data_IF_403695974416
#
_entry.id   IF_403695974416
#
_cell.length_a   1.000
_cell.length_b   1.000
_cell.length_c   1.000
_cell.angle_alpha   90.00
_cell.angle_beta   90.00
_cell.angle_gamma   90.00
#
_symmetry.space_group_name_H-M   'P 1'
#
loop_
_entity.id
_entity.type
_entity.pdbx_description
1 polymer ?
#
# COMPACT_ATOMS: atom_id res chain seq x y z
N UNK A 1 -23.51 1.44 14.87
CA UNK A 1 -23.03 1.54 13.53
C UNK A 1 -23.61 3.17 13.04
N UNK A 2 -25.06 3.41 13.34
CA UNK A 2 -25.17 5.17 13.04
C UNK A 2 -24.68 6.19 13.24
N UNK A 3 -24.32 6.35 14.53
CA UNK A 3 -23.30 7.77 14.82
C UNK A 3 -22.39 7.66 14.15
N UNK A 4 -21.82 6.70 13.66
CA UNK A 4 -20.39 7.09 12.80
C UNK A 4 -20.56 7.66 11.78
N UNK A 5 -21.59 7.86 11.04
CA UNK A 5 -22.01 7.94 9.58
C UNK A 5 -22.56 9.82 9.56
N UNK A 6 -23.13 10.24 10.70
CA UNK A 6 -23.22 11.55 11.09
C UNK A 6 -22.79 12.34 11.51
N UNK A 7 -21.15 12.21 11.78
CA UNK A 7 -20.08 12.71 12.31
C UNK A 7 -18.99 12.81 10.91
N UNK A 8 -19.38 11.83 9.84
CA UNK A 8 -18.36 11.91 9.03
C UNK A 8 -18.94 12.97 7.69
N UNK A 9 -20.23 13.06 7.68
CA UNK A 9 -20.83 13.83 6.59
C UNK A 9 -20.31 15.78 7.01
N UNK A 10 -20.93 15.74 8.79
CA UNK A 10 -20.86 16.98 9.29
C UNK A 10 -19.41 17.96 9.35
N UNK A 11 -18.34 17.26 9.21
CA UNK A 11 -17.39 17.88 9.49
C UNK A 11 -16.91 18.94 8.53
N UNK A 12 -17.37 18.95 7.03
CA UNK A 12 -17.03 19.84 6.26
C UNK A 12 -18.00 21.00 6.32
N UNK A 13 -19.47 20.79 7.04
CA UNK A 13 -20.18 22.06 7.52
C UNK A 13 -19.62 22.74 8.73
N UNK A 14 -19.15 22.22 9.61
CA UNK A 14 -18.26 22.74 10.58
C UNK A 14 -16.92 23.11 10.37
N UNK A 15 -16.16 22.58 9.71
CA UNK A 15 -15.11 23.41 8.73
C UNK A 15 -15.27 24.75 8.03
N UNK A 16 -16.72 24.47 7.08
CA UNK A 16 -16.69 25.57 6.31
C UNK A 16 -17.53 27.07 6.96
N UNK A 17 -18.14 26.60 8.40
CA UNK A 17 -18.16 27.66 9.36
C UNK A 17 -17.32 28.56 10.08
N UNK A 18 -16.71 27.54 10.36
CA UNK A 18 -14.90 28.32 11.03
C UNK A 18 -13.92 28.68 10.10
N UNK A 19 -14.27 28.09 8.59
CA UNK A 19 -13.35 29.28 8.04
C UNK A 19 -13.89 30.50 7.82
N UNK A 20 -15.50 30.89 7.53
CA UNK A 20 -16.17 32.13 7.48
C UNK A 20 -15.98 33.00 8.88
N UNK A 21 -16.31 32.15 9.96
CA UNK A 21 -15.60 33.26 11.06
C UNK A 21 -14.28 33.35 11.58
N UNK A 22 -13.46 32.67 11.05
CA UNK A 22 -12.06 32.73 10.83
C UNK A 22 -11.06 33.59 10.15
N UNK A 23 -11.77 33.72 9.12
CA UNK A 23 -11.82 34.62 8.22
C UNK A 23 -11.95 35.83 7.93
N UNK A 24 -13.06 36.09 8.85
CA UNK A 24 -13.35 38.03 9.28
C UNK A 24 -13.11 38.30 10.73
N UNK A 25 -12.10 37.51 11.35
CA UNK A 25 -11.85 37.95 12.59
C UNK A 25 -9.84 38.62 12.35
N UNK A 26 -9.69 39.83 13.22
CA UNK A 26 -8.27 39.97 13.83
C UNK A 26 -7.23 39.31 13.29
N UNK A 27 -6.10 38.69 13.70
CA UNK A 27 -4.83 38.08 13.22
C UNK A 27 -4.87 37.49 14.50
N UNK A 28 -4.68 38.22 15.49
CA UNK A 28 -4.60 37.59 17.12
C UNK A 28 -5.54 37.39 17.64
N UNK A 29 -7.07 37.58 16.99
CA UNK A 29 -8.28 37.07 17.78
C UNK A 29 -8.95 35.41 17.03
N UNK A 30 -8.09 35.08 15.95
CA UNK A 30 -8.18 34.22 15.62
C UNK A 30 -8.42 32.90 16.39
N UNK A 31 -7.66 32.60 17.66
CA UNK A 31 -7.76 31.69 18.62
C UNK A 31 -9.19 31.80 19.32
N UNK A 32 -9.37 32.95 19.75
CA UNK A 32 -10.57 32.97 20.50
C UNK A 32 -11.74 32.50 19.76
N UNK A 33 -12.08 32.72 18.36
CA UNK A 33 -13.03 32.09 17.45
C UNK A 33 -13.48 30.60 16.88
N UNK A 34 -11.74 30.31 17.17
CA UNK A 34 -11.72 28.72 17.31
C UNK A 34 -12.47 28.07 18.17
N UNK A 35 -11.94 28.69 19.69
CA UNK A 35 -12.67 28.35 20.61
C UNK A 35 -14.12 28.12 21.16
N UNK A 36 -14.83 29.29 20.48
CA UNK A 36 -16.04 29.65 20.16
C UNK A 36 -16.87 28.15 19.85
N UNK A 37 -16.68 28.50 18.17
CA UNK A 37 -16.85 27.38 17.41
C UNK A 37 -16.59 25.91 18.36
N UNK A 38 -15.36 25.70 18.61
CA UNK A 38 -15.00 24.78 19.54
C UNK A 38 -16.03 24.30 21.03
N UNK A 39 -16.65 25.81 22.01
CA UNK A 39 -17.79 24.80 22.52
C UNK A 39 -19.15 24.80 22.28
N UNK A 40 -19.30 25.28 20.69
CA UNK A 40 -20.55 25.35 20.16
C UNK A 40 -20.67 23.28 19.38
N UNK A 41 -19.56 23.39 19.23
CA UNK A 41 -19.63 21.42 18.91
C UNK A 41 -19.29 20.51 19.68
N UNK A 42 -18.70 20.79 21.05
CA UNK A 42 -17.92 19.85 21.87
C UNK A 42 -16.37 19.38 21.03
N UNK A 43 -15.88 20.59 20.87
CA UNK A 43 -14.70 20.13 20.21
C UNK A 43 -13.38 20.78 20.36
N UNK A 44 -12.00 20.65 20.53
CA UNK A 44 -11.15 20.88 21.02
C UNK A 44 -10.70 22.10 19.85
N UNK A 45 -10.26 23.21 20.36
CA UNK A 45 -9.84 24.71 19.30
C UNK A 45 -8.68 23.81 18.02
N UNK A 46 -7.86 22.97 18.51
CA UNK A 46 -6.97 22.55 17.69
C UNK A 46 -7.70 21.46 16.73
N UNK A 47 -8.79 20.93 17.03
CA UNK A 47 -9.95 19.96 16.23
C UNK A 47 -10.24 21.05 15.03
N UNK A 48 -10.64 21.69 15.33
CA UNK A 48 -11.27 22.85 14.33
C UNK A 48 -10.79 23.67 13.46
N UNK A 49 -9.24 24.03 14.37
CA UNK A 49 -8.27 24.20 12.94
C UNK A 49 -7.77 23.11 11.90
N UNK A 50 -7.85 21.87 12.82
CA UNK A 50 -7.28 20.61 12.04
C UNK A 50 -8.38 20.26 10.49
N UNK A 51 -9.48 20.69 11.04
CA UNK A 51 -10.81 20.44 10.25
C UNK A 51 -10.57 21.50 8.94
N UNK A 52 -10.63 22.68 9.48
CA UNK A 52 -10.39 24.01 8.53
C UNK A 52 -9.51 23.92 7.39
N UNK A 53 -8.30 23.58 8.23
CA UNK A 53 -7.07 22.85 7.27
C UNK A 53 -7.31 21.61 6.10
N UNK A 54 -7.97 20.69 6.71
CA UNK A 54 -8.58 19.69 5.90
C UNK A 54 -9.18 19.85 4.87
N UNK A 55 -10.47 20.77 5.04
CA UNK A 55 -11.31 21.68 3.88
C UNK A 55 -10.22 22.46 3.21
N UNK A 56 -9.53 23.38 3.77
CA UNK A 56 -8.82 24.17 2.40
C UNK A 56 -7.91 23.23 1.84
N UNK A 57 -7.04 22.33 2.13
CA UNK A 57 -6.70 21.51 1.65
C UNK A 57 -7.66 20.43 0.48
N UNK A 58 -8.94 20.21 0.34
CA UNK A 58 -10.15 19.73 -0.63
C UNK A 58 -10.14 21.13 -1.64
N UNK A 59 -10.28 22.63 -0.93
CA UNK A 59 -10.36 23.00 -1.88
C UNK A 59 -9.41 23.51 -3.14
N UNK A 60 -7.95 23.34 -2.29
CA UNK A 60 -6.72 23.42 -3.39
C UNK A 60 -6.39 22.36 -4.61
N UNK A 61 -6.84 21.29 -3.74
CA UNK A 61 -6.88 20.21 -5.20
C UNK A 61 -7.81 20.43 -5.92
N UNK A 62 -9.04 20.49 -6.03
CA UNK A 62 -10.02 20.72 -7.10
C UNK A 62 -10.06 20.95 -8.22
N UNK A 63 -9.44 22.11 -8.13
CA UNK A 63 -9.09 22.56 -10.00
C UNK A 63 -8.32 21.54 -10.60
N UNK A 64 -7.85 20.96 -9.85
CA UNK A 64 -6.74 19.47 -10.74
C UNK A 64 -7.29 18.16 -10.48
N UNK A 65 -7.58 17.56 -9.06
CA UNK A 65 -8.63 16.61 -9.10
C UNK A 65 -9.62 16.71 -8.52
N UNK A 66 -10.96 17.23 -9.30
CA UNK A 66 -12.20 17.64 -8.95
C UNK A 66 -12.99 16.31 -8.02
N UNK A 67 -13.02 15.00 -8.56
CA UNK A 67 -13.52 13.86 -8.04
C UNK A 67 -13.15 13.23 -7.12
N UNK A 68 -11.31 13.55 -6.82
CA UNK A 68 -10.83 13.08 -5.82
C UNK A 68 -11.34 14.71 -4.53
N UNK A 69 -11.16 15.20 -4.57
CA UNK A 69 -11.58 16.43 -3.70
C UNK A 69 -13.03 16.36 -3.07
N UNK A 70 -13.92 15.84 -3.83
CA UNK A 70 -15.50 15.58 -3.58
C UNK A 70 -15.35 13.88 -2.53
N UNK A 71 -14.55 13.46 -3.27
CA UNK A 71 -14.63 11.88 -2.39
C UNK A 71 -13.67 12.24 -1.04
N UNK A 72 -13.11 12.84 -1.12
CA UNK A 72 -12.61 12.96 0.36
C UNK A 72 -12.95 14.25 1.32
N UNK A 73 -13.80 14.89 1.13
CA UNK A 73 -15.09 15.12 1.63
C UNK A 73 -16.36 14.27 2.25
N UNK A 74 -16.67 13.70 1.43
CA UNK A 74 -17.40 12.28 1.98
C UNK A 74 -16.42 11.48 2.31
N UNK A 75 -15.56 11.76 3.30
CA UNK A 75 -15.05 10.90 4.31
C UNK A 75 -14.57 11.73 5.51
N UNK A 76 -13.55 10.77 6.25
CA UNK A 76 -13.51 11.19 7.80
C UNK A 76 -12.12 12.46 6.73
N UNK A 77 -12.13 13.87 8.11
CA UNK A 77 -11.71 15.19 8.05
C UNK A 77 -10.10 14.26 8.23
N UNK A 78 -9.77 13.05 9.03
CA UNK A 78 -8.56 12.97 9.47
C UNK A 78 -8.05 12.38 8.12
N UNK A 79 -8.47 11.27 6.93
CA UNK A 79 -8.06 11.39 5.72
C UNK A 79 -7.25 12.60 5.28
N UNK A 80 -7.97 13.73 4.77
CA UNK A 80 -7.61 14.57 4.01
C UNK A 80 -6.85 15.54 5.06
N UNK A 81 -6.40 15.48 6.12
CA UNK A 81 -5.02 16.08 6.94
C UNK A 81 -4.21 15.25 6.83
N UNK A 82 -4.28 13.76 6.63
CA UNK A 82 -2.71 12.94 6.73
C UNK A 82 -2.63 13.07 4.66
N UNK A 83 -3.19 13.48 4.31
CA UNK A 83 -3.16 13.24 2.81
C UNK A 83 -2.41 14.90 2.48
N UNK A 84 -2.79 16.30 3.44
CA UNK A 84 -2.45 17.50 3.39
C UNK A 84 -0.88 17.18 3.52
N UNK A 85 -0.41 16.66 5.04
CA UNK A 85 0.30 16.46 5.50
C UNK A 85 1.81 15.84 4.72
N UNK A 86 1.24 14.91 3.86
CA UNK A 86 2.22 14.27 3.02
C UNK A 86 2.08 15.11 1.30
N UNK A 87 1.06 15.79 1.26
CA UNK A 87 1.13 16.33 -0.15
C UNK A 87 2.39 17.61 -0.26
N UNK A 88 2.41 18.09 1.02
CA UNK A 88 3.53 19.14 1.73
C UNK A 88 4.68 18.51 1.57
N UNK A 89 5.07 17.33 1.73
CA UNK A 89 6.64 17.05 1.46
C UNK A 89 6.50 16.53 -0.41
N UNK A 90 5.86 15.35 -0.85
CA UNK A 90 5.54 14.58 -2.22
C UNK A 90 4.40 14.69 -2.71
N UNK A 91 3.66 15.67 -3.32
CA UNK A 91 2.39 16.15 -4.21
C UNK A 91 2.11 14.65 -4.77
N UNK A 92 2.81 13.94 -5.36
CA UNK A 92 2.73 13.35 -6.54
C UNK A 92 2.41 11.79 -5.72
N UNK A 93 2.86 11.12 -4.59
CA UNK A 93 2.43 10.27 -4.11
C UNK A 93 1.17 10.71 -2.73
N UNK A 94 1.09 11.69 -2.76
CA UNK A 94 -0.25 11.47 -1.89
C UNK A 94 -1.23 11.74 -2.36
N UNK A 95 -1.38 12.11 -3.48
CA UNK A 95 -2.47 12.01 -4.82
C UNK A 95 -2.67 10.64 -4.97
N UNK A 96 -1.82 9.53 -5.20
CA UNK A 96 -2.48 8.29 -5.56
C UNK A 96 -2.37 7.62 -4.29
N UNK A 97 -2.12 8.03 -3.16
CA UNK A 97 -2.63 7.56 -1.93
C UNK A 97 -3.76 7.59 -1.42
N UNK A 98 -4.10 9.20 -1.42
CA UNK A 98 -6.05 9.33 -1.56
C UNK A 98 -6.41 8.86 -2.07
N UNK A 99 -6.09 8.53 -3.81
CA UNK A 99 -6.91 7.49 -4.52
C UNK A 99 -7.50 6.23 -4.21
N UNK A 100 -6.14 5.78 -3.47
CA UNK A 100 -6.25 4.29 -3.26
C UNK A 100 -7.14 4.35 -1.67
N UNK A 101 -7.25 5.29 -0.94
CA UNK A 101 -7.85 5.28 -0.19
C UNK A 101 -9.74 5.70 -0.14
N UNK A 102 -9.95 6.59 -1.29
CA UNK A 102 -10.94 6.88 -1.69
C UNK A 102 -11.60 5.36 -2.33
N UNK A 103 -10.88 4.61 -3.16
CA UNK A 103 -11.16 3.40 -3.92
C UNK A 103 -11.33 2.21 -2.71
N UNK A 104 -10.98 2.31 -1.18
CA UNK A 104 -10.64 1.48 -0.52
C UNK A 104 -9.57 0.00 -0.44
N UNK A 105 -8.36 0.17 -1.05
CA UNK A 105 -7.23 -0.30 -1.04
C UNK A 105 -6.48 0.35 0.43
N UNK A 106 -6.48 1.39 1.02
CA UNK A 106 -6.00 2.07 2.17
C UNK A 106 -7.02 2.27 3.50
N UNK A 107 -6.62 1.41 4.26
CA UNK A 107 -7.72 2.08 5.90
C UNK A 107 -7.02 3.24 6.17
N UNK A 108 -7.79 4.20 7.24
CA UNK A 108 -6.77 5.42 7.29
C UNK A 108 -5.68 5.07 7.83
N UNK A 109 -5.58 3.94 8.91
CA UNK A 109 -4.23 3.19 9.43
C UNK A 109 -2.70 3.17 8.36
N UNK A 110 -3.68 2.48 7.60
CA UNK A 110 -2.50 2.25 5.99
C UNK A 110 -2.30 3.20 5.75
N UNK A 111 -3.27 4.74 5.19
CA UNK A 111 -2.91 6.17 5.12
C UNK A 111 -1.88 6.21 5.78
N UNK A 112 -1.87 6.65 6.95
CA UNK A 112 -1.10 7.17 7.88
C UNK A 112 0.09 6.47 7.89
N UNK A 113 0.35 5.52 7.85
CA UNK A 113 1.86 4.84 7.84
C UNK A 113 2.28 4.92 7.03
N UNK A 114 2.09 5.42 5.63
CA UNK A 114 2.79 5.86 4.25
C UNK A 114 2.93 6.89 4.11
N UNK A 115 1.91 8.09 4.46
CA UNK A 115 2.42 9.21 4.40
C UNK A 115 3.27 9.52 5.82
N UNK A 116 3.69 9.16 6.63
CA UNK A 116 4.56 9.26 7.61
C UNK A 116 6.32 8.41 7.30
N UNK A 117 6.25 8.12 6.04
CA UNK A 117 7.51 7.70 5.67
C UNK A 117 8.07 6.69 5.89
N UNK A 118 6.82 5.63 6.54
CA UNK A 118 6.99 4.46 7.16
C UNK A 118 7.05 3.78 5.60
N UNK A 119 8.02 3.17 5.06
CA UNK A 119 7.61 1.86 4.01
C UNK A 119 6.69 1.03 4.64
N UNK A 120 5.04 1.28 4.62
CA UNK A 120 3.98 0.68 5.02
C UNK A 120 4.34 -1.21 4.79
N UNK A 121 5.01 -1.66 5.40
CA UNK A 121 5.01 -3.21 5.00
C UNK A 121 3.62 -4.11 4.09
N UNK A 122 3.37 -4.30 2.80
CA UNK A 122 2.24 -4.38 2.05
C UNK A 122 1.88 -5.45 3.04
N UNK A 123 0.45 -5.38 3.52
CA UNK A 123 -0.22 -6.45 4.28
C UNK A 123 0.88 -7.85 3.97
N UNK A 124 1.04 -7.87 5.20
CA UNK A 124 1.33 -9.44 5.16
C UNK A 124 0.23 -10.07 5.25
N UNK A 125 0.34 -11.46 3.67
CA UNK A 125 -0.22 -12.16 3.35
C UNK A 125 -0.08 -13.22 5.01
N UNK A 126 -0.69 -13.21 5.86
CA UNK A 126 -0.74 -13.78 6.95
C UNK A 126 -1.05 -15.71 7.05
N UNK A 127 0.08 -16.81 6.97
CA UNK A 127 -0.32 -17.66 7.05
C UNK A 127 0.25 -18.42 8.43
N UNK A 128 -1.14 -19.32 8.68
CA UNK A 128 -0.35 -20.30 10.17
C UNK A 128 0.68 -20.89 10.00
N UNK A 129 1.81 -20.94 10.53
CA UNK A 129 2.62 -21.49 10.79
C UNK A 129 2.74 -23.00 11.47
N UNK A 130 1.41 -23.32 12.29
CA UNK A 130 1.85 -24.59 13.12
C UNK A 130 1.67 -25.74 11.89
N UNK A 131 1.43 -25.42 10.84
CA UNK A 131 1.97 -26.75 9.49
C UNK A 131 2.38 -25.83 8.93
N UNK A 132 4.05 -26.17 7.76
CA UNK A 132 4.66 -24.95 6.71
C UNK A 132 3.90 -25.44 5.85
N UNK A 133 2.46 -25.37 5.53
CA UNK A 133 1.92 -25.62 4.28
C UNK A 133 2.32 -24.83 3.09
N UNK A 134 3.12 -25.22 2.09
CA UNK A 134 3.96 -24.90 0.80
C UNK A 134 2.76 -24.48 -0.02
N UNK A 135 1.49 -25.18 0.66
CA UNK A 135 0.48 -25.09 -0.88
C UNK A 135 -0.18 -23.49 -0.87
N UNK A 136 -0.45 -23.82 0.79
CA UNK A 136 -1.14 -22.30 1.45
C UNK A 136 -0.10 -21.10 0.95
N UNK A 137 1.69 -21.52 0.96
CA UNK A 137 2.57 -20.45 0.68
C UNK A 137 2.25 -19.98 -1.05
N UNK A 138 1.98 -20.64 -1.51
CA UNK A 138 1.67 -21.17 -3.09
C UNK A 138 0.69 -20.33 -3.53
N UNK A 139 -0.41 -20.44 -2.94
CA UNK A 139 -1.41 -19.46 -2.92
C UNK A 139 -1.45 -18.05 -2.44
N UNK A 140 -0.78 -18.25 -1.64
CA UNK A 140 -0.69 -16.87 -0.91
C UNK A 140 0.26 -15.82 -1.56
N UNK A 141 1.18 -16.68 -2.32
CA UNK A 141 1.86 -15.98 -3.25
C UNK A 141 1.42 -15.56 -4.14
N UNK A 142 0.28 -16.32 -5.33
CA UNK A 142 -0.08 -16.41 -6.68
C UNK A 142 -1.22 -15.25 -6.34
N UNK A 143 -2.31 -15.11 -5.23
CA UNK A 143 -2.85 -14.05 -4.68
C UNK A 143 -2.16 -12.37 -5.17
N UNK A 144 -0.66 -12.33 -4.32
CA UNK A 144 0.03 -10.92 -4.05
C UNK A 144 0.54 -10.54 -5.37
N UNK A 145 0.59 -12.12 -6.45
CA UNK A 145 1.32 -11.50 -7.49
C UNK A 145 0.38 -10.91 -8.48
N UNK A 146 -1.15 -11.29 -8.53
CA UNK A 146 -2.26 -10.58 -9.06
C UNK A 146 -2.74 -9.56 -8.80
N UNK A 147 -2.62 -9.42 -7.36
CA UNK A 147 -2.96 -7.94 -6.89
C UNK A 147 -1.94 -7.10 -7.43
N UNK A 148 -0.39 -7.48 -7.48
CA UNK A 148 0.52 -6.85 -8.06
C UNK A 148 0.52 -6.16 -9.25
N UNK A 149 0.25 -7.44 -10.23
CA UNK A 149 -0.02 -6.77 -11.52
C UNK A 149 -1.09 -6.07 -11.99
N UNK A 150 -2.03 -6.28 -11.54
CA UNK A 150 -3.48 -6.26 -11.59
C UNK A 150 -4.19 -6.68 -12.80
N UNK A 151 -4.19 -7.91 -12.69
CA UNK A 151 -5.15 -9.04 -13.41
C UNK A 151 -4.76 -10.50 -12.98
N UNK A 152 -6.16 -11.20 -13.27
CA UNK A 152 -6.33 -12.89 -12.91
C UNK A 152 -4.98 -13.41 -13.69
N UNK A 153 -4.80 -14.22 -13.07
CA UNK A 153 -3.34 -15.21 -13.68
C UNK A 153 -3.96 -16.22 -13.87
N UNK A 154 -3.29 -17.33 -14.85
CA UNK A 154 -3.53 -18.83 -15.08
C UNK A 154 -2.24 -19.50 -15.22
N UNK A 155 -2.11 -20.55 -15.50
CA UNK A 155 -1.28 -21.07 -15.58
C UNK A 155 -0.35 -21.09 -17.22
N UNK A 156 0.46 -21.07 -17.24
CA UNK A 156 0.65 -21.24 -18.58
C UNK A 156 1.35 -22.63 -18.93
N UNK A 157 0.80 -23.32 -19.99
CA UNK A 157 0.74 -24.68 -20.45
C UNK A 157 2.09 -25.37 -20.85
N UNK A 158 3.61 -24.41 -20.90
CA UNK A 158 4.64 -24.40 -21.41
C UNK A 158 5.45 -25.04 -20.29
N UNK A 159 5.28 -25.77 -19.19
CA UNK A 159 5.90 -25.65 -17.58
C UNK A 159 6.75 -27.16 -18.67
N UNK A 160 6.68 -28.14 -18.70
CA UNK A 160 8.06 -28.76 -19.57
C UNK A 160 8.97 -28.77 -20.36
N UNK A 161 9.34 -27.47 -20.99
CA UNK A 161 10.44 -26.72 -21.46
C UNK A 161 10.91 -26.39 -20.34
N UNK A 162 10.65 -26.09 -19.35
CA UNK A 162 11.55 -25.78 -18.31
C UNK A 162 11.30 -26.55 -16.97
N UNK A 163 11.38 -27.79 -17.43
CA UNK A 163 11.13 -29.03 -15.89
C UNK A 163 13.08 -28.75 -15.67
N UNK A 164 13.92 -28.17 -16.66
CA UNK A 164 15.25 -28.46 -15.95
C UNK A 164 15.76 -27.38 -15.18
N UNK A 165 15.01 -26.25 -15.21
CA UNK A 165 15.24 -25.21 -14.01
C UNK A 165 14.44 -25.57 -12.74
N UNK A 166 15.01 -26.48 -12.16
CA UNK A 166 14.81 -26.96 -10.90
C UNK A 166 13.96 -26.36 -9.85
N UNK A 167 13.63 -25.29 -10.19
CA UNK A 167 13.36 -24.47 -8.95
C UNK A 167 12.06 -23.10 -9.19
N UNK A 168 11.34 -23.31 -10.76
CA UNK A 168 10.13 -22.46 -10.75
C UNK A 168 9.08 -22.92 -10.64
N UNK A 169 8.45 -22.73 -9.15
CA UNK A 169 6.91 -23.29 -8.58
C UNK A 169 5.94 -23.10 -9.49
N UNK A 170 5.85 -22.09 -10.60
CA UNK A 170 4.95 -22.12 -11.46
C UNK A 170 5.06 -21.14 -12.79
N UNK A 171 4.93 -21.20 -13.87
CA UNK A 171 5.20 -20.03 -14.81
C UNK A 171 3.13 -19.86 -15.02
N UNK A 172 2.97 -18.17 -14.98
CA UNK A 172 1.60 -18.02 -14.92
C UNK A 172 1.27 -16.86 -16.21
N UNK A 173 0.17 -16.80 -16.74
CA UNK A 173 0.46 -15.64 -18.05
C UNK A 173 -1.14 -15.02 -17.49
N UNK A 174 -1.00 -13.82 -18.14
CA UNK A 174 -2.31 -12.85 -17.98
C UNK A 174 -3.37 -13.53 -18.17
N UNK A 175 -4.87 -13.49 -18.40
CA UNK A 175 -5.77 -14.04 -19.59
C UNK A 175 -5.67 -12.46 -20.34
N UNK A 176 -5.80 -13.34 -21.39
CA UNK A 176 -5.77 -12.53 -22.27
C UNK A 176 -4.50 -11.63 -22.51
N UNK A 177 -3.09 -12.04 -22.15
CA UNK A 177 -1.97 -10.75 -21.68
C UNK A 177 -0.69 -11.76 -22.76
N UNK A 178 0.01 -11.56 -23.32
CA UNK A 178 0.97 -12.28 -23.94
C UNK A 178 2.33 -12.27 -23.30
N UNK A 179 2.69 -11.06 -21.31
CA UNK A 179 3.15 -11.59 -20.49
C UNK A 179 3.21 -12.57 -19.76
N UNK A 180 4.29 -12.72 -19.43
CA UNK A 180 4.38 -14.12 -18.85
C UNK A 180 5.38 -14.00 -17.72
N UNK A 181 5.11 -14.76 -16.31
CA UNK A 181 5.56 -14.77 -15.17
C UNK A 181 5.92 -16.02 -14.72
N UNK A 182 7.35 -16.13 -14.07
CA UNK A 182 7.90 -17.39 -13.26
C UNK A 182 7.78 -16.81 -11.72
N UNK A 183 6.68 -17.44 -11.00
CA UNK A 183 6.68 -17.57 -9.52
C UNK A 183 8.05 -18.37 -9.02
N UNK A 184 8.46 -18.06 -7.94
CA UNK A 184 9.66 -18.44 -7.38
C UNK A 184 9.37 -18.57 -5.88
N UNK A 185 9.61 -19.73 -5.05
CA UNK A 185 9.38 -19.68 -3.79
C UNK A 185 10.32 -19.84 -3.13
N UNK A 186 10.73 -18.52 -2.37
CA UNK A 186 11.85 -18.53 -1.39
C UNK A 186 11.32 -19.44 -0.01
N UNK A 187 11.45 -20.82 -0.17
CA UNK A 187 11.11 -21.25 1.36
C UNK A 187 11.36 -20.64 3.08
N UNK A 188 10.58 -20.88 3.68
CA UNK A 188 10.53 -20.13 4.93
C UNK A 188 11.42 -20.99 5.59
N UNK A 189 11.97 -22.13 5.05
CA UNK A 189 12.49 -22.86 6.09
C UNK A 189 13.88 -23.08 6.48
N UNK A 190 14.68 -22.39 5.64
CA UNK A 190 16.68 -22.59 5.58
C UNK A 190 17.00 -21.03 6.32
N UNK A 191 18.01 -21.87 6.77
CA UNK A 191 19.24 -21.26 7.58
C UNK A 191 19.68 -20.06 6.92
N UNK A 192 19.85 -18.67 7.42
CA UNK A 192 20.62 -17.51 7.14
C UNK A 192 21.79 -17.65 5.90
N UNK A 193 22.23 -18.91 6.31
CA UNK A 193 23.48 -19.83 5.25
C UNK A 193 22.79 -20.24 4.22
N UNK A 194 21.55 -21.07 4.30
CA UNK A 194 21.39 -22.13 3.32
C UNK A 194 20.57 -20.80 1.86
N UNK A 195 19.37 -19.66 2.37
CA UNK A 195 19.07 -18.72 1.91
C UNK A 195 20.74 -17.65 1.15
N UNK A 196 21.43 -17.63 1.48
CA UNK A 196 22.43 -16.45 1.09
C UNK A 196 23.42 -18.08 -0.28
N UNK A 197 23.18 -19.15 -0.14
CA UNK A 197 23.88 -19.97 -0.70
C UNK A 197 22.93 -20.23 -1.72
N UNK A 198 21.47 -20.12 -1.67
CA UNK A 198 20.01 -19.82 -2.63
C UNK A 198 20.29 -18.67 -3.78
N UNK A 199 20.71 -17.21 -3.00
CA UNK A 199 20.55 -15.76 -3.91
C UNK A 199 21.43 -16.01 -4.68
N UNK A 200 22.15 -16.92 -4.87
CA UNK A 200 23.09 -16.77 -6.30
C UNK A 200 22.32 -18.04 -7.02
N UNK A 201 21.79 -18.80 -6.85
CA UNK A 201 21.41 -19.55 -7.79
C UNK A 201 19.88 -19.02 -7.79
N UNK A 202 19.40 -17.94 -7.41
CA UNK A 202 17.74 -17.50 -7.66
C UNK A 202 18.49 -16.25 -8.46
N UNK A 203 19.76 -15.61 -8.43
CA UNK A 203 19.98 -14.53 -9.52
C UNK A 203 20.62 -14.94 -10.71
N UNK A 204 21.22 -16.14 -10.66
CA UNK A 204 21.33 -17.39 -12.05
C UNK A 204 19.74 -17.39 -12.81
N UNK A 205 18.98 -18.04 -12.11
CA UNK A 205 17.33 -18.15 -12.39
C UNK A 205 16.46 -16.90 -12.93
N UNK A 206 16.83 -15.65 -12.33
CA UNK A 206 16.38 -14.50 -12.48
C UNK A 206 16.89 -13.89 -14.54
N UNK A 207 18.61 -14.15 -14.41
CA UNK A 207 18.76 -13.66 -15.52
C UNK A 207 18.60 -15.29 -16.96
N UNK A 208 17.86 -16.48 -16.83
CA UNK A 208 17.88 -17.48 -17.34
C UNK A 208 16.55 -16.92 -18.20
N UNK A 209 15.47 -16.64 -16.80
CA UNK A 209 14.52 -16.23 -17.96
C UNK A 209 13.78 -15.24 -17.85
N UNK A 210 15.05 -14.15 -17.72
CA UNK A 210 14.95 -12.68 -18.71
C UNK A 210 15.60 -13.09 -19.90
N UNK A 211 16.57 -14.10 -19.89
CA UNK A 211 16.81 -14.53 -21.95
C UNK A 211 15.73 -15.05 -22.21
N UNK A 212 14.89 -15.96 -21.87
CA UNK A 212 13.43 -16.36 -21.99
C UNK A 212 12.37 -15.40 -22.33
N UNK A 213 12.46 -14.34 -22.07
CA UNK A 213 11.03 -13.12 -22.02
C UNK A 213 10.19 -13.64 -20.63
N UNK A 214 10.32 -14.38 -20.21
CA UNK A 214 9.63 -14.56 -18.78
C UNK A 214 10.21 -14.03 -17.59
N UNK A 215 8.91 -13.30 -17.14
CA UNK A 215 9.61 -12.36 -15.81
C UNK A 215 9.29 -12.88 -14.31
N UNK A 216 10.85 -12.63 -13.24
CA UNK A 216 10.49 -13.40 -12.35
C UNK A 216 9.65 -12.67 -11.00
N UNK A 217 9.27 -13.25 -10.61
CA UNK A 217 8.23 -13.24 -9.40
C UNK A 217 8.70 -14.41 -8.05
N UNK A 218 9.50 -13.24 -7.06
CA UNK A 218 10.22 -14.10 -5.89
C UNK A 218 8.43 -13.59 -4.92
N UNK A 219 8.56 -14.64 -4.01
CA UNK A 219 7.94 -14.87 -2.93
C UNK A 219 8.94 -15.02 -1.81
N UNK A 220 8.88 -14.38 -0.89
CA UNK A 220 9.99 -14.61 -0.21
C UNK A 220 8.98 -14.03 1.25
N UNK A 221 9.09 -14.84 2.61
CA UNK A 221 8.85 -14.30 3.79
C UNK A 221 9.08 -13.08 4.34
N UNK A 222 8.71 -12.30 4.70
CA UNK A 222 8.94 -10.79 5.42
C UNK A 222 10.12 -10.92 6.29
N UNK A 223 10.31 -12.33 7.17
CA UNK A 223 11.44 -12.63 8.05
C UNK A 223 12.31 -12.62 7.53
N UNK A 224 12.70 -12.80 6.13
CA UNK A 224 14.20 -13.28 5.18
C UNK A 224 14.89 -12.07 4.63
N UNK A 225 14.16 -10.43 5.50
CA UNK A 225 14.81 -8.98 4.87
C UNK A 225 14.69 -9.35 3.29
N UNK A 226 13.32 -9.31 2.39
CA UNK A 226 13.56 -8.94 1.41
C UNK A 226 13.87 -7.70 0.90
N UNK A 227 14.38 -6.56 1.60
CA UNK A 227 14.72 -5.63 1.15
C UNK A 227 16.29 -5.80 0.57
N UNK A 228 16.78 -6.71 1.14
CA UNK A 228 18.38 -7.04 0.78
C UNK A 228 18.31 -7.77 -0.09
N UNK A 229 17.25 -8.52 -0.90
CA UNK A 229 17.05 -8.75 -1.82
C UNK A 229 17.01 -8.12 -3.47
N UNK A 230 15.96 -7.22 -3.07
CA UNK A 230 15.38 -6.34 -3.81
C UNK A 230 16.78 -5.19 -4.51
N UNK A 231 17.51 -4.66 -3.50
CA UNK A 231 18.57 -3.95 -3.74
C UNK A 231 19.48 -5.22 -4.18
N UNK A 232 20.58 -5.14 -4.45
CA UNK A 232 21.42 -6.32 -5.20
C UNK A 232 20.68 -7.36 -6.25
N UNK A 233 19.15 -7.35 -6.62
CA UNK A 233 18.46 -7.63 -7.92
C UNK A 233 18.93 -6.37 -8.51
N UNK A 234 18.39 -5.33 -8.10
CA UNK A 234 18.51 -4.22 -8.68
C UNK A 234 20.11 -3.66 -9.25
N UNK A 235 21.13 -4.07 -8.28
CA UNK A 235 22.63 -3.99 -8.63
C UNK A 235 22.65 -5.02 -9.95
N UNK A 236 22.37 -5.74 -10.22
CA UNK A 236 22.20 -6.89 -11.25
C UNK A 236 21.66 -6.40 -12.39
N UNK A 237 20.61 -5.21 -12.62
CA UNK A 237 20.02 -4.74 -13.81
C UNK A 237 18.88 -5.38 -14.11
N UNK A 238 17.92 -5.71 -12.55
CA UNK A 238 16.92 -6.89 -12.63
C UNK A 238 15.83 -5.62 -12.17
N UNK A 239 15.86 -4.67 -12.79
CA UNK A 239 14.41 -3.67 -12.23
C UNK A 239 13.12 -4.61 -12.71
N UNK A 240 12.89 -5.06 -13.44
CA UNK A 240 11.78 -5.63 -14.02
C UNK A 240 11.03 -7.02 -12.75
N UNK A 241 11.84 -7.31 -11.79
CA UNK A 241 11.47 -7.82 -11.20
C UNK A 241 10.20 -7.68 -10.16
N UNK A 242 9.27 -8.84 -9.96
CA UNK A 242 8.66 -8.20 -8.33
C UNK A 242 9.14 -8.74 -7.27
N UNK A 243 9.10 -8.83 -6.33
CA UNK A 243 9.52 -9.39 -4.85
C UNK A 243 7.75 -8.99 -4.32
N UNK A 244 7.31 -10.29 -3.89
CA UNK A 244 6.10 -10.62 -3.11
C UNK A 244 6.50 -10.90 -1.63
N UNK A 245 6.16 -9.51 -1.10
CA UNK A 245 6.45 -10.15 0.40
C UNK A 245 5.16 -10.76 1.26
N UNK A 246 5.79 -12.18 1.81
CA UNK A 246 4.67 -12.55 2.15
C UNK A 246 4.95 -12.73 3.60
N UNK A 247 3.93 -12.25 4.77
CA UNK A 247 4.58 -12.58 6.08
C UNK A 247 3.89 -14.01 6.95
N UNK A 248 4.38 -14.26 7.90
CA UNK A 248 4.58 -15.98 8.81
C UNK A 248 3.96 -16.10 10.05
N UNK A 249 2.59 -15.70 10.79
CA UNK A 249 2.20 -15.53 11.85
C UNK A 249 2.47 -17.34 12.65
N UNK A 250 3.25 -17.14 13.07
CA UNK A 250 3.75 -18.46 14.34
C UNK A 250 2.24 -17.97 15.09
N UNK A 251 1.62 -19.05 15.08
CA UNK A 251 0.60 -19.64 15.62
C UNK A 251 0.92 -19.93 17.21
N UNK A 252 1.42 -19.19 18.33
CA UNK A 252 1.47 -19.56 19.39
C UNK A 252 -0.17 -20.17 20.08
N UNK A 253 -0.01 -21.68 20.18
CA UNK A 253 -0.70 -22.28 21.04
C UNK A 253 -0.37 -22.82 22.20
#
# INVERSE_FOLDING_TARGET
>A
MSHERDRTERWVDIAAEAAQHVNFVAHGEKQNAYIEIGREYDLSPNHIRRMVRALTFTVEISPKHPKLAEALRCRTFKAAEIIDRWHARDPAAAIAGAERFVAGDFTLKRLDTVAAGEKAAPAAFKIDSSRLDLAAFRKAAWKKLETTVGYELTPADDIEALAHLSAIDGIVKGRGKSKRWALIIVEPGLTMRAYLERRELDLGRALALKALAIRPAFAIPVEANPGEFRDVLKAFGQSDVIVLEIGIVAAYG
#
